data_IF_490413021826
#
_entry.id   IF_490413021826
#
_cell.length_a   1.000
_cell.length_b   1.000
_cell.length_c   1.000
_cell.angle_alpha   90.00
_cell.angle_beta   90.00
_cell.angle_gamma   90.00
#
_symmetry.space_group_name_H-M   'P 1'
#
loop_
_entity.id
_entity.type
_entity.pdbx_description
1 polymer ?
#
# COMPACT_ATOMS: atom_id res chain seq x y z
N UNK A 1 -18.46 10.66 18.87
CA UNK A 1 -18.75 10.20 17.95
C UNK A 1 -17.57 9.69 17.48
N UNK A 2 -18.23 8.65 16.13
CA UNK A 2 -17.42 7.37 15.86
C UNK A 2 -16.66 7.83 14.29
N UNK A 3 -15.78 7.58 14.55
CA UNK A 3 -14.66 7.38 12.88
C UNK A 3 -15.41 5.76 12.00
N UNK A 4 -15.99 5.56 11.26
CA UNK A 4 -15.98 4.28 10.53
C UNK A 4 -15.32 4.55 9.11
N UNK A 5 -14.71 3.48 9.08
CA UNK A 5 -13.46 3.19 7.96
C UNK A 5 -14.11 2.00 6.73
N UNK A 6 -14.15 2.11 5.74
CA UNK A 6 -14.78 1.17 4.81
C UNK A 6 -13.65 0.74 3.74
N UNK A 7 -12.95 -0.18 3.91
CA UNK A 7 -11.75 -0.62 3.68
C UNK A 7 -12.05 -1.42 2.01
N UNK A 8 -11.84 -0.61 1.06
CA UNK A 8 -12.03 -1.10 -0.46
C UNK A 8 -10.52 -1.03 -1.19
N UNK A 9 -10.63 -1.77 -2.33
CA UNK A 9 -9.54 -2.15 -2.74
C UNK A 9 -8.33 -3.02 -2.68
N UNK A 10 -7.37 -3.11 -3.02
CA UNK A 10 -5.87 -3.99 -2.74
C UNK A 10 -5.33 -3.48 -1.14
N UNK A 11 -5.02 -4.99 -1.09
CA UNK A 11 -3.88 -4.51 -0.20
C UNK A 11 -3.36 -3.03 0.59
N UNK A 12 -2.58 -2.41 -0.53
CA UNK A 12 -1.65 -0.98 -0.41
C UNK A 12 -2.73 0.16 -0.44
N UNK A 13 -3.86 0.08 -0.83
CA UNK A 13 -5.07 1.42 -0.84
C UNK A 13 -5.71 0.94 0.67
N UNK A 14 -5.89 -0.51 0.91
CA UNK A 14 -6.92 -0.49 2.52
C UNK A 14 -5.92 -0.18 3.35
N UNK A 15 -4.52 -0.39 3.34
CA UNK A 15 -2.88 0.10 4.21
C UNK A 15 -3.03 1.83 4.36
N UNK A 16 -3.40 2.42 3.62
CA UNK A 16 -3.44 3.89 3.35
C UNK A 16 -4.76 4.50 3.96
N UNK A 17 -5.88 3.84 3.33
CA UNK A 17 -7.09 4.35 3.56
C UNK A 17 -7.04 3.80 5.65
N UNK A 18 -6.43 2.81 6.21
CA UNK A 18 -6.41 2.76 7.72
C UNK A 18 -5.81 3.79 8.36
N UNK A 19 -4.61 3.96 7.73
CA UNK A 19 -3.54 4.98 7.91
C UNK A 19 -4.39 6.69 7.89
N UNK A 20 -5.07 6.77 7.10
CA UNK A 20 -5.89 8.30 7.21
C UNK A 20 -6.86 7.91 8.02
N UNK A 21 -7.56 7.05 8.38
CA UNK A 21 -8.33 6.57 9.67
C UNK A 21 -7.98 6.83 11.10
N UNK A 22 -6.65 6.26 11.27
CA UNK A 22 -6.36 6.67 12.47
C UNK A 22 -5.85 8.09 12.56
N UNK A 23 -5.56 8.49 11.38
CA UNK A 23 -5.24 9.99 12.06
C UNK A 23 -6.30 10.92 12.21
N UNK A 24 -7.20 10.81 11.66
CA UNK A 24 -8.78 11.61 11.72
C UNK A 24 -9.23 11.46 13.22
N UNK A 25 -9.28 9.81 13.41
CA UNK A 25 -9.83 9.44 14.52
C UNK A 25 -8.99 10.07 15.78
N UNK A 26 -7.60 10.24 16.09
CA UNK A 26 -6.82 10.68 16.84
C UNK A 26 -7.21 12.41 16.97
N UNK A 27 -7.31 13.27 15.42
CA UNK A 27 -7.38 14.69 15.51
C UNK A 27 -9.15 15.30 16.44
N UNK A 28 -9.36 13.87 15.78
CA UNK A 28 -10.59 13.80 16.38
C UNK A 28 -11.31 13.26 17.95
N UNK A 29 -10.12 13.03 18.78
CA UNK A 29 -10.19 12.32 19.62
C UNK A 29 -11.16 10.91 19.61
N UNK A 30 -11.73 10.53 18.87
CA UNK A 30 -12.91 9.51 18.83
C UNK A 30 -12.37 7.86 18.75
N UNK A 31 -13.66 7.12 18.83
CA UNK A 31 -13.16 5.58 18.52
C UNK A 31 -12.82 5.61 17.13
N UNK A 32 -12.42 4.82 16.41
CA UNK A 32 -12.08 4.01 15.26
C UNK A 32 -12.86 2.89 15.01
N UNK A 33 -13.86 2.54 14.37
CA UNK A 33 -14.57 1.37 13.32
C UNK A 33 -13.91 0.78 12.12
N UNK A 34 -13.59 -0.20 12.10
CA UNK A 34 -13.00 -0.94 10.77
C UNK A 34 -13.70 -1.88 10.27
N UNK A 35 -14.51 -1.48 8.75
CA UNK A 35 -14.99 -2.61 8.34
C UNK A 35 -13.86 -2.62 6.61
N UNK A 36 -13.70 -3.98 6.83
CA UNK A 36 -12.62 -4.88 5.60
C UNK A 36 -13.43 -5.77 5.21
N UNK A 37 -14.22 -5.88 4.19
CA UNK A 37 -15.22 -7.03 3.23
C UNK A 37 -13.56 -7.72 2.56
N UNK A 38 -13.92 -9.13 2.76
CA UNK A 38 -13.00 -10.00 1.53
C UNK A 38 -13.87 -9.62 0.56
N UNK A 39 -12.99 -9.01 -0.62
CA UNK A 39 -12.94 -9.25 -1.65
C UNK A 39 -11.88 -9.89 -2.41
N UNK A 40 -12.58 -9.70 -4.01
CA UNK A 40 -12.21 -10.72 -5.09
C UNK A 40 -10.14 -10.10 -5.07
N UNK A 41 -10.60 -8.70 -5.52
CA UNK A 41 -8.87 -7.73 -4.94
C UNK A 41 -8.64 -7.90 -3.79
N UNK A 42 -9.12 -8.38 -2.59
CA UNK A 42 -7.84 -8.33 -1.27
C UNK A 42 -9.07 -9.41 -0.48
N UNK A 43 -8.29 -11.18 -0.71
CA UNK A 43 -9.67 -12.34 0.18
C UNK A 43 -8.59 -12.59 0.76
N UNK A 44 -8.38 -11.67 1.96
CA UNK A 44 -8.02 -12.09 3.36
C UNK A 44 -8.51 -11.36 4.75
N UNK A 45 -9.15 -11.78 5.29
CA UNK A 45 -9.77 -11.08 6.72
C UNK A 45 -9.04 -10.25 7.39
N UNK A 46 -9.67 -9.07 7.96
CA UNK A 46 -8.79 -8.01 8.92
C UNK A 46 -8.03 -8.97 10.24
N UNK A 47 -8.48 -9.97 10.46
CA UNK A 47 -8.26 -10.45 11.77
C UNK A 47 -6.83 -11.57 11.14
N UNK A 48 -6.68 -12.02 10.06
CA UNK A 48 -5.90 -12.89 9.53
C UNK A 48 -4.49 -12.12 8.81
N UNK A 49 -4.90 -10.34 9.00
CA UNK A 49 -3.57 -9.38 8.47
C UNK A 49 -2.99 -8.65 10.24
N UNK A 50 -4.00 -8.55 10.86
CA UNK A 50 -3.79 -7.90 12.28
C UNK A 50 -4.04 -8.54 13.48
N UNK A 51 -3.23 -8.10 14.56
CA UNK A 51 -3.53 -8.96 16.09
C UNK A 51 -4.13 -7.23 16.57
N UNK A 52 -5.01 -6.85 16.70
CA UNK A 52 -5.50 -5.57 16.88
C UNK A 52 -6.81 -5.30 18.19
N UNK A 53 -7.01 -4.36 18.93
CA UNK A 53 -8.41 -4.44 19.26
C UNK A 53 -9.13 -3.29 18.71
N UNK A 54 -8.83 -3.04 17.55
CA UNK A 54 -10.06 -2.21 16.78
C UNK A 54 -11.06 -2.61 16.44
N UNK A 55 -12.35 -2.15 16.93
CA UNK A 55 -13.47 -3.12 16.65
C UNK A 55 -13.75 -3.45 14.99
N UNK A 56 -14.08 -4.63 14.81
CA UNK A 56 -14.18 -4.65 13.04
C UNK A 56 -15.79 -5.03 12.94
N UNK A 57 -16.53 -4.23 11.72
CA UNK A 57 -17.79 -4.65 11.73
C UNK A 57 -17.90 -4.81 9.96
N UNK A 58 -19.14 -5.59 9.80
CA UNK A 58 -19.34 -5.70 8.66
C UNK A 58 -20.05 -4.64 7.91
N UNK A 59 -19.91 -5.08 6.57
CA UNK A 59 -20.21 -3.79 5.74
C UNK A 59 -21.68 -3.66 5.47
N UNK A 60 -22.89 -4.58 6.23
CA UNK A 60 -24.03 -4.58 5.74
C UNK A 60 -24.52 -4.00 7.27
N UNK A 61 -23.17 -3.44 8.25
CA UNK A 61 -23.83 -3.36 9.52
C UNK A 61 -23.58 -1.65 9.27
N UNK A 62 -22.95 -0.88 8.61
CA UNK A 62 -22.89 0.46 8.14
C UNK A 62 -24.27 1.22 7.95
N UNK A 63 -25.06 1.15 7.91
CA UNK A 63 -26.59 1.25 7.76
C UNK A 63 -25.91 2.81 7.42
N UNK A 64 -26.66 3.46 6.00
CA UNK A 64 -26.93 4.53 5.65
C UNK A 64 -27.86 5.55 6.44
N UNK A 65 -27.71 5.95 7.62
CA UNK A 65 -28.77 5.97 8.08
C UNK A 65 -28.50 7.61 8.20
N UNK A 66 -29.14 8.79 7.74
CA UNK A 66 -29.39 10.00 7.88
C UNK A 66 -28.45 10.63 8.77
N UNK A 67 -27.33 10.27 8.87
CA UNK A 67 -26.75 10.72 9.96
C UNK A 67 -24.94 10.74 9.69
N UNK A 68 -24.31 10.29 8.85
CA UNK A 68 -22.64 10.03 8.41
C UNK A 68 -22.23 11.01 7.49
N UNK A 69 -20.98 11.48 7.78
CA UNK A 69 -20.41 12.60 6.92
C UNK A 69 -19.78 11.69 6.14
N UNK A 70 -19.81 11.60 5.20
CA UNK A 70 -18.94 10.62 4.13
C UNK A 70 -18.08 11.50 3.50
N UNK A 71 -16.68 10.42 3.54
CA UNK A 71 -15.64 11.09 3.07
C UNK A 71 -15.22 9.90 2.30
N UNK A 72 -15.47 10.48 1.04
CA UNK A 72 -15.06 9.58 -0.37
C UNK A 72 -13.68 9.70 -1.18
N UNK A 73 -13.52 8.84 -2.22
CA UNK A 73 -12.57 9.48 -3.46
C UNK A 73 -13.49 10.80 -3.43
N UNK A 74 -13.41 12.15 -3.25
CA UNK A 74 -13.22 13.34 -3.69
C UNK A 74 -12.86 13.77 -4.86
N UNK A 75 -13.79 13.51 -5.85
CA UNK A 75 -13.26 14.17 -7.04
C UNK A 75 -12.34 15.69 -7.31
N UNK A 76 -11.73 16.29 -7.99
CA UNK A 76 -10.55 17.10 -7.61
C UNK A 76 -11.32 18.10 -7.85
N UNK A 77 -12.52 18.64 -8.12
CA UNK A 77 -13.59 19.80 -8.51
C UNK A 77 -14.63 19.38 -7.58
N UNK A 78 -14.46 19.04 -6.34
CA UNK A 78 -15.50 19.66 -5.46
C UNK A 78 -15.37 20.47 -4.10
N UNK A 79 -15.62 21.66 -4.44
CA UNK A 79 -15.76 23.06 -4.00
C UNK A 79 -16.22 23.06 -2.51
N UNK A 80 -17.37 22.07 -2.58
CA UNK A 80 -18.31 22.48 -1.17
C UNK A 80 -17.63 21.36 -0.37
N UNK A 81 -17.16 21.16 0.74
CA UNK A 81 -16.49 20.55 1.81
C UNK A 81 -17.99 20.28 2.38
N UNK A 82 -18.08 19.15 3.14
CA UNK A 82 -19.22 18.88 4.46
C UNK A 82 -18.61 19.62 5.32
N UNK A 83 -19.50 20.23 6.13
CA UNK A 83 -19.49 20.75 6.85
C UNK A 83 -20.14 19.81 7.98
N UNK A 84 -19.21 19.39 9.11
CA UNK A 84 -19.40 18.67 9.84
C UNK A 84 -20.19 19.05 11.32
N UNK A 85 -21.56 18.56 11.30
CA UNK A 85 -22.18 18.78 12.49
C UNK A 85 -21.79 18.02 14.00
N UNK A 86 -21.94 18.40 14.97
CA UNK A 86 -21.32 18.28 15.87
C UNK A 86 -20.86 16.59 16.30
N UNK A 87 -22.51 16.09 15.90
CA UNK A 87 -22.83 14.93 16.60
C UNK A 87 -22.58 13.46 15.76
N UNK A 88 -22.90 13.65 14.55
CA UNK A 88 -22.48 13.00 13.49
C UNK A 88 -21.45 11.70 13.52
N UNK A 89 -21.40 10.76 13.27
CA UNK A 89 -20.16 9.48 12.93
C UNK A 89 -19.32 10.08 11.30
N UNK A 90 -18.66 9.60 11.66
CA UNK A 90 -17.71 9.80 10.12
C UNK A 90 -17.47 8.23 9.16
N UNK A 91 -18.02 8.75 8.03
CA UNK A 91 -17.62 7.40 7.01
C UNK A 91 -16.63 7.63 6.15
N UNK A 92 -15.64 7.22 6.50
CA UNK A 92 -14.29 7.05 5.22
C UNK A 92 -14.58 5.87 4.37
N UNK A 93 -14.36 6.20 3.02
CA UNK A 93 -14.66 4.94 2.33
C UNK A 93 -14.09 4.91 0.95
N UNK A 94 -12.46 4.20 1.30
CA UNK A 94 -11.32 4.03 0.26
C UNK A 94 -10.60 5.11 0.08
N UNK A 95 -10.52 5.79 0.87
CA UNK A 95 -9.71 7.58 1.07
C UNK A 95 -7.91 6.66 0.70
N UNK A 96 -7.27 7.28 -0.11
CA UNK A 96 -6.38 6.89 -0.49
C UNK A 96 -5.27 8.04 0.34
N UNK A 97 -4.47 7.91 0.31
CA UNK A 97 -3.30 9.38 0.51
C UNK A 97 -2.99 10.24 -0.97
N UNK A 98 -3.46 9.96 -1.71
CA UNK A 98 -3.64 10.60 -2.96
C UNK A 98 -4.68 12.11 -3.58
N UNK A 99 -5.40 11.97 -2.50
CA UNK A 99 -6.09 13.01 -2.58
C UNK A 99 -5.82 14.24 -1.59
N UNK A 100 -5.85 14.93 -1.75
CA UNK A 100 -6.27 16.54 -0.84
C UNK A 100 -7.73 16.33 -0.26
N UNK A 101 -7.72 16.69 0.65
CA UNK A 101 -8.92 17.26 1.52
C UNK A 101 -8.86 18.34 2.38
N UNK A 102 -9.35 18.90 3.09
CA UNK A 102 -9.65 19.61 4.31
C UNK A 102 -11.01 19.19 5.27
N UNK A 103 -10.83 19.05 5.96
CA UNK A 103 -11.89 19.01 7.53
C UNK A 103 -11.98 20.64 8.11
N UNK A 104 -12.98 20.76 8.01
CA UNK A 104 -13.78 21.78 9.37
C UNK A 104 -14.72 21.25 10.48
N UNK A 105 -13.30 21.25 11.42
CA UNK A 105 -14.15 20.68 12.39
C UNK A 105 -14.08 21.47 13.82
N UNK A 106 -15.32 21.89 14.46
CA UNK A 106 -14.79 22.47 15.60
C UNK A 106 -14.09 23.94 15.86
N UNK A 107 -14.17 24.74 14.56
CA UNK A 107 -13.74 26.06 13.98
C UNK A 107 -12.13 25.68 14.00
N UNK A 108 -11.84 24.16 13.64
CA UNK A 108 -10.47 23.87 13.59
C UNK A 108 -10.20 23.44 12.25
N UNK A 109 -9.43 24.05 11.14
CA UNK A 109 -9.30 23.74 9.81
C UNK A 109 -8.22 22.71 9.45
N UNK A 110 -9.03 21.24 9.55
CA UNK A 110 -7.50 19.82 9.70
C UNK A 110 -7.39 20.44 7.82
N UNK A 111 -6.47 20.39 7.50
CA UNK A 111 -6.09 20.18 6.48
C UNK A 111 -4.69 18.87 5.91
N UNK A 112 -5.36 17.97 5.09
CA UNK A 112 -5.10 16.90 4.73
C UNK A 112 -4.26 17.04 3.44
N UNK A 113 -2.94 17.36 3.19
CA UNK A 113 -1.91 17.57 2.15
C UNK A 113 -1.95 16.41 1.06
N UNK A 114 -2.03 16.25 0.19
CA UNK A 114 -1.28 15.10 -0.42
C UNK A 114 0.22 15.09 -0.54
N UNK A 115 0.79 14.65 0.16
CA UNK A 115 2.09 14.40 0.62
C UNK A 115 2.37 13.43 0.08
N UNK A 116 2.20 13.21 -1.65
CA UNK A 116 2.84 11.43 -1.72
C UNK A 116 3.75 10.92 -0.63
N UNK A 117 4.86 11.81 -0.21
CA UNK A 117 5.99 11.19 0.75
C UNK A 117 5.58 11.08 1.87
N UNK A 118 4.54 10.90 2.86
CA UNK A 118 4.44 11.04 3.88
C UNK A 118 3.17 10.17 4.12
N UNK A 119 3.02 9.48 5.45
CA UNK A 119 1.63 9.03 5.83
C UNK A 119 1.40 10.21 6.77
N UNK A 120 -0.47 10.05 6.60
CA UNK A 120 -1.03 11.12 7.59
C UNK A 120 -0.85 10.51 9.06
N UNK A 121 -0.83 9.76 9.58
CA UNK A 121 -0.88 9.26 10.58
C UNK A 121 0.48 9.03 11.06
N UNK A 122 1.62 9.03 12.53
CA UNK A 122 2.58 8.66 13.07
C UNK A 122 2.72 7.10 12.80
N UNK A 123 4.16 6.79 11.67
CA UNK A 123 3.70 5.20 11.20
C UNK A 123 4.52 4.15 12.51
N UNK A 124 4.61 5.15 13.78
CA UNK A 124 4.70 4.27 14.76
C UNK A 124 3.53 3.74 15.70
N UNK A 125 2.65 4.65 15.71
CA UNK A 125 1.50 4.48 16.27
C UNK A 125 0.36 4.08 15.16
N UNK A 126 0.43 3.92 13.95
CA UNK A 126 0.02 2.78 13.20
C UNK A 126 0.00 1.24 13.05
N UNK A 127 1.88 0.78 13.41
CA UNK A 127 1.97 -0.26 13.70
C UNK A 127 1.88 -0.82 14.64
N UNK A 128 1.74 0.44 16.31
CA UNK A 128 0.90 -0.31 17.17
C UNK A 128 -0.35 -0.65 17.31
N UNK A 129 -0.99 0.40 16.84
CA UNK A 129 -2.72 0.02 16.75
C UNK A 129 -2.97 -0.99 15.89
N UNK A 130 -2.43 -1.19 14.96
CA UNK A 130 -2.11 -2.43 13.19
C UNK A 130 -0.84 -3.39 13.53
N UNK A 131 -0.75 -4.09 14.62
CA UNK A 131 -0.02 -5.08 14.58
C UNK A 131 0.20 -6.13 13.18
N UNK A 132 1.15 -5.94 12.78
CA UNK A 132 1.12 -7.21 11.59
C UNK A 132 0.79 -8.68 12.29
N UNK A 133 0.07 -9.65 11.80
CA UNK A 133 0.11 -11.14 12.65
C UNK A 133 1.43 -11.48 12.22
N UNK A 134 2.12 -12.13 13.75
CA UNK A 134 3.26 -13.00 13.73
C UNK A 134 4.24 -13.80 12.93
N UNK A 135 3.50 -14.50 12.26
CA UNK A 135 3.12 -15.42 10.74
C UNK A 135 3.68 -14.87 9.79
N UNK A 136 3.52 -13.87 9.53
CA UNK A 136 4.03 -12.71 8.49
C UNK A 136 5.14 -12.09 8.37
N UNK A 137 5.45 -11.31 9.96
CA UNK A 137 6.70 -10.87 10.49
C UNK A 137 7.93 -12.19 10.60
N UNK A 138 7.18 -13.03 11.17
CA UNK A 138 8.67 -14.01 11.10
C UNK A 138 8.95 -14.29 9.34
N UNK A 139 8.40 -14.74 8.58
CA UNK A 139 8.96 -14.88 8.01
C UNK A 139 9.47 -14.11 6.76
N UNK A 140 8.83 -12.77 7.17
CA UNK A 140 9.43 -11.47 6.63
C UNK A 140 11.04 -11.18 7.37
N UNK A 141 11.11 -11.59 8.66
CA UNK A 141 12.58 -11.48 9.20
C UNK A 141 13.01 -12.55 8.77
N UNK A 142 12.95 -14.07 8.62
CA UNK A 142 13.64 -15.55 8.38
C UNK A 142 14.22 -14.90 6.57
N UNK A 143 13.33 -14.43 6.10
CA UNK A 143 14.17 -13.88 4.41
C UNK A 143 15.08 -12.61 4.83
N UNK A 144 14.95 -11.65 5.51
CA UNK A 144 15.96 -10.67 5.67
C UNK A 144 17.05 -11.30 6.15
N UNK A 145 17.29 -12.26 7.28
CA UNK A 145 18.64 -12.33 7.88
C UNK A 145 19.18 -13.22 7.06
N UNK A 146 19.10 -13.90 6.18
CA UNK A 146 19.22 -14.65 5.13
C UNK A 146 19.78 -14.01 3.90
N UNK A 147 19.32 -12.52 3.93
CA UNK A 147 19.55 -11.85 2.71
C UNK A 147 20.10 -10.77 2.86
N UNK A 148 20.15 -10.16 3.96
CA UNK A 148 20.79 -8.69 4.28
C UNK A 148 22.34 -8.96 3.99
N UNK A 149 22.73 -8.00 3.44
CA UNK A 149 22.21 -6.30 3.53
C UNK A 149 21.81 -6.65 1.64
N UNK A 150 20.25 -5.59 1.62
CA UNK A 150 19.89 -5.95 0.04
C UNK A 150 19.02 -4.63 -0.06
N UNK A 151 19.04 -4.13 -1.57
CA UNK A 151 18.14 -3.39 -1.69
C UNK A 151 16.60 -3.89 -2.61
N UNK A 152 15.72 -3.49 -2.53
CA UNK A 152 14.56 -3.91 -3.30
C UNK A 152 14.16 -3.07 -4.51
N UNK A 153 13.36 -3.96 -5.36
CA UNK A 153 13.09 -3.43 -6.62
C UNK A 153 11.49 -4.47 -6.93
N UNK A 154 10.77 -3.60 -6.83
CA UNK A 154 9.49 -3.85 -6.82
C UNK A 154 8.82 -3.82 -7.82
N UNK A 155 7.87 -3.66 -8.39
CA UNK A 155 7.20 -3.85 -10.26
C UNK A 155 5.66 -4.25 -9.94
N UNK A 156 4.81 -3.54 -10.21
CA UNK A 156 3.43 -3.85 -9.97
C UNK A 156 2.84 -4.28 -11.50
N UNK A 157 2.95 -5.56 -11.88
CA UNK A 157 2.60 -6.51 -13.10
C UNK A 157 1.33 -6.42 -13.24
N UNK A 158 -0.22 -6.33 -12.55
CA UNK A 158 -1.13 -7.04 -12.42
C UNK A 158 -1.73 -6.00 -13.55
N UNK A 159 -2.32 -4.72 -13.27
CA UNK A 159 -2.98 -3.52 -13.45
C UNK A 159 -2.46 -2.33 -13.80
N UNK A 160 -0.86 -2.57 -14.10
CA UNK A 160 -0.44 -1.27 -14.59
C UNK A 160 0.17 -1.32 -16.23
N UNK A 161 -0.56 -0.12 -17.09
CA UNK A 161 -1.14 -0.29 -18.58
C UNK A 161 0.17 0.03 -18.94
N UNK A 162 1.23 0.42 -18.47
CA UNK A 162 2.58 0.43 -18.65
C UNK A 162 3.68 -0.41 -18.68
N UNK A 163 3.14 -1.22 -17.96
CA UNK A 163 4.32 -2.34 -17.09
C UNK A 163 5.33 -2.78 -18.33
N UNK A 164 4.92 -2.85 -19.63
CA UNK A 164 6.43 -3.18 -20.20
C UNK A 164 7.29 -1.83 -20.46
N UNK A 165 7.18 -0.78 -20.51
CA UNK A 165 7.83 0.48 -20.62
C UNK A 165 8.67 0.43 -19.03
N UNK A 166 7.97 0.56 -18.32
CA UNK A 166 8.83 0.12 -16.70
C UNK A 166 9.63 -1.41 -16.76
N UNK A 167 9.11 -2.29 -17.32
CA UNK A 167 10.06 -3.34 -17.45
C UNK A 167 11.30 -2.95 -18.30
N UNK A 168 11.42 -2.21 -19.65
CA UNK A 168 12.19 -2.04 -20.19
C UNK A 168 13.11 -0.77 -19.69
N UNK A 169 12.20 -0.17 -18.75
CA UNK A 169 13.24 1.09 -17.97
C UNK A 169 14.17 0.00 -16.72
N UNK A 170 13.93 -0.58 -16.27
CA UNK A 170 14.50 -1.57 -15.38
C UNK A 170 15.86 -2.37 -15.88
N UNK A 171 15.65 -2.48 -17.19
CA UNK A 171 16.69 -3.47 -17.70
C UNK A 171 17.87 -2.55 -18.43
N UNK A 172 17.54 -1.18 -18.46
CA UNK A 172 18.36 -0.14 -18.62
C UNK A 172 19.65 -0.06 -17.93
N UNK A 173 21.13 0.42 -18.81
CA UNK A 173 22.27 0.69 -17.72
C UNK A 173 22.43 1.57 -17.31
N UNK A 174 21.53 2.42 -17.30
CA UNK A 174 21.28 3.58 -16.04
C UNK A 174 20.58 3.09 -14.92
N UNK A 175 19.58 2.41 -15.18
CA UNK A 175 18.94 1.32 -13.66
C UNK A 175 20.17 1.04 -13.15
N UNK A 176 21.06 -0.40 -13.54
CA UNK A 176 21.70 -0.65 -13.38
C UNK A 176 22.66 0.17 -12.73
N UNK A 177 23.33 0.93 -13.60
CA UNK A 177 24.15 1.78 -12.72
C UNK A 177 23.64 2.70 -11.75
N UNK A 178 22.86 2.79 -11.65
CA UNK A 178 22.15 3.40 -10.47
C UNK A 178 21.92 2.65 -9.06
N UNK A 179 21.58 1.54 -9.17
CA UNK A 179 21.59 0.61 -8.58
C UNK A 179 22.78 0.04 -7.75
N UNK A 180 23.77 0.40 -8.96
CA UNK A 180 25.42 -0.19 -8.48
C UNK A 180 26.39 0.63 -8.30
N UNK A 181 26.02 1.66 -8.57
CA UNK A 181 26.94 3.19 -8.67
C UNK A 181 26.94 4.09 -7.47
N UNK A 182 25.51 4.03 -6.72
CA UNK A 182 25.32 4.75 -5.53
C UNK A 182 26.53 3.52 -4.24
N UNK A 183 27.30 3.00 -4.90
CA UNK A 183 28.08 2.43 -3.36
C UNK A 183 27.63 1.45 -2.36
N UNK A 184 26.18 1.59 -2.62
CA UNK A 184 25.38 1.16 -1.31
C UNK A 184 24.83 -0.66 -1.50
N UNK A 185 24.68 -0.66 -2.60
CA UNK A 185 24.42 -2.01 -2.46
C UNK A 185 25.77 -3.17 -3.00
N UNK A 186 26.19 -3.06 -1.49
CA UNK A 186 27.49 -4.22 -1.32
C UNK A 186 26.50 -5.79 -1.14
N UNK A 187 25.54 -6.06 -1.52
CA UNK A 187 24.09 -6.91 -0.83
C UNK A 187 23.74 -7.44 -2.55
N UNK A 188 22.74 -8.49 -1.94
CA UNK A 188 21.20 -8.91 -3.06
C UNK A 188 20.72 -7.81 -3.12
N UNK A 189 20.16 -8.09 -4.26
CA UNK A 189 18.70 -6.71 -4.65
C UNK A 189 17.64 -8.15 -4.59
N UNK A 190 16.49 -7.75 -4.29
CA UNK A 190 15.35 -8.41 -3.66
C UNK A 190 14.38 -8.30 -4.82
N UNK A 191 14.42 -8.89 -5.18
CA UNK A 191 13.01 -8.85 -6.98
C UNK A 191 11.62 -8.90 -6.21
N UNK A 192 10.40 -8.35 -6.30
CA UNK A 192 9.61 -8.45 -6.15
C UNK A 192 8.44 -8.20 -6.79
N UNK A 193 7.60 -8.55 -7.42
CA UNK A 193 6.52 -8.84 -8.37
C UNK A 193 5.17 -9.54 -7.53
N UNK A 194 3.66 -8.81 -8.06
CA UNK A 194 2.74 -9.39 -8.11
C UNK A 194 2.34 -10.45 -9.53
N UNK A 195 2.90 -10.56 -10.51
CA UNK A 195 3.28 -11.66 -11.40
C UNK A 195 4.76 -12.13 -11.44
N UNK A 196 4.80 -14.01 -11.17
CA UNK A 196 6.36 -14.21 -11.49
C UNK A 196 6.87 -14.13 -12.91
N UNK A 197 6.43 -13.75 -13.94
CA UNK A 197 7.23 -13.60 -14.81
C UNK A 197 7.92 -12.29 -14.97
N UNK A 198 8.05 -11.38 -14.25
CA UNK A 198 8.93 -10.30 -14.21
C UNK A 198 9.75 -10.64 -13.05
N UNK A 199 9.48 -11.32 -12.31
CA UNK A 199 10.45 -11.51 -11.62
C UNK A 199 11.25 -12.71 -12.01
N UNK A 200 11.08 -13.82 -12.95
CA UNK A 200 11.78 -14.53 -13.77
C UNK A 200 12.81 -13.72 -14.97
N UNK A 201 11.92 -12.89 -15.03
CA UNK A 201 12.94 -11.92 -16.12
C UNK A 201 13.87 -11.36 -16.06
N UNK A 202 13.58 -10.62 -14.90
CA UNK A 202 14.62 -9.83 -13.90
C UNK A 202 15.35 -10.38 -13.46
N UNK A 203 15.58 -11.51 -12.88
CA UNK A 203 16.62 -12.55 -12.08
C UNK A 203 17.72 -12.44 -13.10
N UNK A 204 17.24 -12.70 -14.39
CA UNK A 204 18.26 -12.78 -15.62
C UNK A 204 19.06 -11.35 -15.69
N UNK A 205 19.11 -10.45 -15.52
CA UNK A 205 19.65 -9.36 -15.74
C UNK A 205 20.80 -8.80 -14.51
N UNK A 206 20.29 -9.44 -13.21
CA UNK A 206 20.97 -8.83 -12.19
C UNK A 206 21.64 -10.37 -11.09
N UNK A 207 22.89 -10.18 -11.65
CA UNK A 207 23.41 -11.59 -10.92
C UNK A 207 23.48 -11.99 -9.22
N UNK A 208 22.71 -10.48 -8.77
CA UNK A 208 22.40 -10.58 -6.95
C UNK A 208 21.54 -10.31 -6.66
N UNK A 209 20.82 -11.01 -7.82
CA UNK A 209 18.98 -10.99 -7.23
C UNK A 209 18.65 -11.94 -7.12
N UNK A 210 17.53 -11.97 -5.79
CA UNK A 210 17.13 -12.80 -4.93
C UNK A 210 15.58 -12.61 -4.83
N UNK A 211 14.91 -13.44 -5.10
CA UNK A 211 13.04 -13.69 -5.20
C UNK A 211 12.87 -14.91 -3.89
N UNK A 212 11.26 -14.71 -3.45
CA UNK A 212 10.86 -15.58 -2.78
C UNK A 212 10.43 -16.82 -4.10
N UNK A 213 10.57 -18.10 -3.25
CA UNK A 213 10.52 -19.37 -4.06
C UNK A 213 9.09 -19.76 -3.77
N UNK A 214 8.91 -19.39 -2.79
CA UNK A 214 7.64 -20.45 -1.83
C UNK A 214 6.42 -19.40 -1.93
N UNK A 215 6.38 -18.28 -3.01
CA UNK A 215 5.51 -17.52 -3.25
C UNK A 215 3.96 -18.23 -3.80
N UNK A 216 3.06 -17.78 -3.49
CA UNK A 216 1.55 -17.43 -5.09
C UNK A 216 1.28 -15.90 -5.72
N UNK A 217 0.67 -16.14 -6.54
CA UNK A 217 0.53 -15.26 -7.47
C UNK A 217 -0.93 -15.41 -7.57
N UNK A 218 -1.37 -13.85 -7.57
CA UNK A 218 -2.65 -13.18 -8.24
C UNK A 218 -3.53 -14.17 -9.48
N UNK A 219 -4.38 -14.51 -9.13
CA UNK A 219 -4.65 -15.11 -10.79
C UNK A 219 -5.86 -14.12 -11.80
N UNK A 220 -6.42 -14.65 -12.54
CA UNK A 220 -7.31 -13.72 -13.37
C UNK A 220 -8.74 -14.49 -13.10
N UNK A 221 -9.58 -13.60 -12.61
CA UNK A 221 -11.17 -13.83 -12.98
C UNK A 221 -12.09 -14.65 -13.97
N UNK A 222 -11.34 -14.01 -15.35
CA UNK A 222 -11.34 -14.40 -16.66
C UNK A 222 -10.14 -14.65 -17.33
N UNK A 223 -9.90 -16.38 -17.53
CA UNK A 223 -8.55 -16.17 -18.45
C UNK A 223 -8.28 -15.91 -19.74
N UNK A 224 -9.54 -15.74 -20.17
CA UNK A 224 -9.64 -15.17 -21.52
C UNK A 224 -9.51 -13.31 -21.62
N UNK A 225 -8.98 -13.18 -20.95
CA UNK A 225 -9.37 -11.52 -20.50
C UNK A 225 -7.68 -11.11 -19.98
N UNK A 226 -7.31 -9.79 -19.92
CA UNK A 226 -6.14 -9.10 -19.29
C UNK A 226 -6.38 -8.87 -18.06
N UNK A 227 -5.47 -8.55 -16.82
CA UNK A 227 -6.01 -7.90 -16.12
C UNK A 227 -6.42 -6.53 -15.44
N UNK A 228 -6.01 -6.18 -16.58
CA UNK A 228 -7.07 -5.05 -17.21
C UNK A 228 -7.69 -4.76 -18.46
N UNK A 229 -8.76 -4.80 -18.23
CA UNK A 229 -10.05 -4.72 -19.52
C UNK A 229 -9.41 -3.08 -19.93
N UNK A 230 -9.92 -3.58 -21.40
CA UNK A 230 -9.91 -2.12 -22.40
C UNK A 230 -11.10 -1.17 -21.68
N UNK A 231 -12.32 -1.89 -20.88
CA UNK A 231 -13.09 -0.72 -19.99
C UNK A 231 -12.34 -0.20 -19.18
N UNK A 232 -11.18 -0.63 -18.52
CA UNK A 232 -10.54 -0.12 -17.36
C UNK A 232 -11.21 -0.50 -16.13
N UNK A 233 -11.96 -2.08 -16.07
CA UNK A 233 -11.97 -3.00 -15.40
C UNK A 233 -10.71 -4.12 -14.81
N UNK A 234 -10.41 -4.13 -13.39
CA UNK A 234 -9.85 -5.16 -12.54
C UNK A 234 -10.38 -6.63 -12.91
N UNK A 235 -9.66 -7.62 -14.13
CA UNK A 235 -10.05 -8.74 -13.65
C UNK A 235 -9.15 -9.59 -12.97
N UNK A 236 -9.15 -9.36 -11.72
CA UNK A 236 -7.61 -9.54 -10.39
C UNK A 236 -8.49 -10.86 -9.87
N UNK A 237 -8.08 -11.65 -8.89
CA UNK A 237 -8.43 -12.46 -8.04
C UNK A 237 -7.15 -12.78 -7.34
N UNK A 238 -7.37 -12.41 -5.91
CA UNK A 238 -6.65 -12.47 -4.86
C UNK A 238 -6.96 -13.77 -3.70
N UNK A 239 -6.65 -14.55 -3.55
CA UNK A 239 -7.14 -15.55 -2.32
C UNK A 239 -6.45 -14.68 -0.89
N UNK A 240 -6.64 -15.36 -0.38
CA UNK A 240 -5.90 -14.72 1.33
C UNK A 240 -4.49 -15.21 1.41
N UNK A 241 -4.37 -16.35 0.46
CA UNK A 241 -2.90 -16.85 0.27
C UNK A 241 -2.10 -15.75 -0.42
N UNK A 242 -2.17 -15.12 -1.39
CA UNK A 242 -1.64 -14.31 -1.95
C UNK A 242 -1.17 -12.47 -1.73
N UNK A 243 -2.59 -12.08 -0.64
CA UNK A 243 -2.69 -11.98 0.03
C UNK A 243 -1.97 -11.41 1.07
N UNK A 244 -1.52 -12.50 1.51
CA UNK A 244 -0.34 -12.94 2.67
C UNK A 244 1.27 -12.86 2.43
N UNK A 245 0.97 -13.36 1.01
CA UNK A 245 2.72 -12.94 0.00
C UNK A 245 2.64 -11.43 0.17
N UNK A 246 1.71 -10.94 -0.40
CA UNK A 246 1.92 -9.60 -0.53
C UNK A 246 2.40 -8.68 0.59
N UNK A 247 2.00 -9.28 1.91
CA UNK A 247 2.41 -8.51 3.64
C UNK A 247 3.54 -8.75 3.53
N UNK A 248 3.98 -10.32 2.97
CA UNK A 248 5.51 -10.37 3.20
C UNK A 248 6.18 -9.52 2.43
N UNK A 249 6.20 -9.38 0.82
CA UNK A 249 7.13 -8.73 0.83
C UNK A 249 6.85 -7.45 1.22
N UNK A 250 5.79 -6.93 1.20
CA UNK A 250 5.84 -5.40 1.63
C UNK A 250 6.79 -5.44 3.21
N UNK A 251 6.36 -6.22 3.97
CA UNK A 251 7.88 -5.90 4.67
C UNK A 251 8.67 -6.15 4.82
N UNK A 252 9.73 -7.26 3.76
CA UNK A 252 10.80 -7.41 3.18
C UNK A 252 11.03 -5.91 2.65
N UNK A 253 10.59 -5.59 2.25
CA UNK A 253 10.52 -4.19 1.73
C UNK A 253 10.95 -2.98 2.51
N UNK A 254 10.20 -2.79 3.22
CA UNK A 254 10.04 -1.67 4.64
C UNK A 254 11.36 -2.16 5.43
N UNK A 255 12.53 -3.30 5.01
CA UNK A 255 13.52 -3.80 6.12
C UNK A 255 14.70 -3.39 5.05
N UNK A 256 14.74 -3.09 3.72
CA UNK A 256 15.73 -2.98 3.05
C UNK A 256 16.75 -1.63 3.07
N UNK A 257 17.83 -1.56 2.49
CA UNK A 257 18.69 -0.47 2.76
C UNK A 257 18.43 0.52 1.53
N UNK A 258 17.52 0.25 0.58
CA UNK A 258 16.80 1.43 -0.29
C UNK A 258 15.72 0.44 -1.25
N UNK A 259 14.46 0.91 -1.47
CA UNK A 259 13.23 0.47 -2.32
C UNK A 259 13.30 1.27 -3.69
N UNK A 260 13.32 0.72 -4.60
CA UNK A 260 13.12 1.16 -6.21
C UNK A 260 11.86 0.44 -6.27
N UNK A 261 10.59 1.16 -6.53
CA UNK A 261 9.32 0.64 -6.92
C UNK A 261 8.71 1.93 -7.74
N UNK A 262 7.43 1.18 -8.56
CA UNK A 262 6.35 2.03 -9.09
C UNK A 262 5.95 3.26 -8.31
N UNK A 263 5.76 4.19 -8.76
CA UNK A 263 4.68 5.32 -8.40
C UNK A 263 3.32 5.14 -8.15
N UNK A 264 2.66 3.97 -8.84
CA UNK A 264 1.57 3.60 -8.91
C UNK A 264 1.63 2.85 -8.06
N UNK A 265 2.51 1.74 -7.36
CA UNK A 265 2.25 1.41 -6.28
C UNK A 265 2.13 1.39 -5.04
N UNK A 266 0.58 1.65 -4.51
CA UNK A 266 0.12 1.75 -3.28
C UNK A 266 0.88 0.68 -1.90
N UNK A 267 1.25 0.03 -2.41
CA UNK A 267 1.76 -1.21 -1.61
C UNK A 267 3.23 -0.78 -1.44
N UNK A 268 4.00 -0.65 -2.08
CA UNK A 268 5.29 -0.27 -2.34
C UNK A 268 5.63 1.49 -1.97
N UNK A 269 5.03 2.00 -1.87
CA UNK A 269 4.57 3.20 -1.07
C UNK A 269 4.38 3.21 0.16
N UNK A 270 3.88 2.21 0.90
CA UNK A 270 3.02 1.96 1.98
C UNK A 270 4.37 1.36 2.99
N UNK A 271 5.46 0.35 2.18
CA UNK A 271 6.45 -0.34 2.73
C UNK A 271 7.23 0.94 2.87
N UNK A 272 7.59 1.86 1.88
CA UNK A 272 8.20 3.06 2.00
C UNK A 272 8.30 3.79 3.17
N UNK A 273 6.70 4.28 3.28
CA UNK A 273 6.46 4.54 4.98
C UNK A 273 6.81 3.86 6.11
N UNK A 274 7.01 2.78 6.38
CA UNK A 274 7.55 1.78 7.27
C UNK A 274 8.87 2.33 7.37
N UNK A 275 9.58 1.70 6.18
CA UNK A 275 11.30 2.21 6.50
C UNK A 275 11.53 3.48 6.39
N UNK A 276 11.11 4.35 6.18
CA UNK A 276 11.25 5.96 6.22
C UNK A 276 10.80 6.24 8.07
N UNK A 277 10.18 5.98 8.70
CA UNK A 277 10.12 5.56 10.34
C UNK A 277 10.93 5.75 10.97
N UNK A 278 11.84 4.10 10.37
CA UNK A 278 12.94 3.42 10.52
C UNK A 278 14.19 4.04 10.82
N UNK A 279 14.26 4.80 8.93
CA UNK A 279 15.47 5.52 8.83
C UNK A 279 15.05 6.68 8.04
N UNK A 280 14.76 7.96 8.92
CA UNK A 280 14.53 8.81 8.53
C UNK A 280 15.27 9.79 7.05
N UNK A 281 16.64 9.17 7.32
CA UNK A 281 17.60 10.29 6.10
C UNK A 281 17.55 9.80 5.12
N UNK A 282 17.05 8.39 4.74
CA UNK A 282 17.18 8.16 3.49
C UNK A 282 15.92 8.40 2.38
N UNK A 283 16.53 8.79 1.43
CA UNK A 283 15.12 9.40 -0.25
C UNK A 283 14.79 8.05 -0.62
N UNK A 284 13.29 8.15 -1.17
CA UNK A 284 13.09 7.08 -2.01
C UNK A 284 13.81 7.43 -3.55
N UNK A 285 13.66 6.55 -4.17
CA UNK A 285 14.10 6.41 -5.65
C UNK A 285 12.89 6.11 -6.49
N UNK A 286 11.90 6.57 -7.07
CA UNK A 286 10.92 6.29 -8.04
C UNK A 286 11.58 6.35 -9.45
N UNK A 287 11.15 5.35 -10.38
CA UNK A 287 11.55 5.53 -11.92
C UNK A 287 10.33 6.64 -12.66
N UNK A 288 9.75 7.72 -11.80
CA UNK A 288 9.63 8.50 -12.58
C UNK A 288 11.13 9.72 -12.89
N UNK A 289 11.48 9.58 -12.21
CA UNK A 289 12.80 10.62 -12.41
C UNK A 289 13.55 10.15 -13.52
N UNK A 290 13.51 9.03 -14.32
CA UNK A 290 14.12 8.65 -14.96
C UNK A 290 13.76 9.10 -16.81
N UNK A 291 12.66 9.55 -16.91
CA UNK A 291 11.93 9.63 -18.40
C UNK A 291 12.25 10.69 -18.63
N UNK A 292 13.24 11.57 -17.68
CA UNK A 292 13.08 13.15 -18.05
C UNK A 292 14.81 13.59 -17.90
N UNK A 293 15.51 12.89 -17.95
CA UNK A 293 17.04 12.47 -17.76
C UNK A 293 17.95 12.75 -19.14
#
# INVERSE_FOLDING_TARGET
MTVYVLCHGGLGNRLHCLNTALAISKILDTQLVVCWPVTYECGIAFRDVFDTDIEEILATDIQPTHGYVRIGLIPDHITDYPQFKDDLPILLVSVTTSHRFMMSFRNVDVYFSDHKDRPLSDMKEFLETFRFKDEHVNRADEFVQKNSPYATLHIRGTDVPFIQTEMDLMKTTAIQHMILKKGTIRGNLFICSDEKKYEDELVKYYHHAVVRQDKTYPSKRDENLPFLTDKGEYNIFRTSQDVAEAIIDMLIMSRTCQIYGSTYSSLARFAHFIYRHKNPDHTWAFYEHVQHA
#
